data_IF_395802270127
#
_entry.id   IF_395802270127
#
_cell.length_a   1.000
_cell.length_b   1.000
_cell.length_c   1.000
_cell.angle_alpha   90.00
_cell.angle_beta   90.00
_cell.angle_gamma   90.00
#
_symmetry.space_group_name_H-M   'P 1'
#
loop_
_entity.id
_entity.type
_entity.pdbx_description
1 polymer ?
#
# COMPACT_ATOMS: atom_id res chain seq x y z
N UNK A 1 26.00 -9.34 16.78
CA UNK A 1 25.13 -9.95 15.89
C UNK A 1 23.94 -10.00 16.12
N UNK A 2 23.14 -8.89 16.35
CA UNK A 2 21.87 -8.45 16.04
C UNK A 2 20.84 -9.90 15.29
N UNK A 3 20.12 -10.64 16.15
CA UNK A 3 19.62 -11.40 15.48
C UNK A 3 18.73 -11.00 14.18
N UNK A 4 19.09 -11.02 13.01
CA UNK A 4 17.71 -10.85 11.83
C UNK A 4 16.65 -10.80 12.29
N UNK A 5 15.92 -9.93 12.53
CA UNK A 5 14.16 -9.53 13.37
C UNK A 5 13.59 -10.17 11.81
N UNK A 6 12.59 -11.59 12.07
CA UNK A 6 11.70 -11.82 11.47
C UNK A 6 10.80 -10.78 10.71
N UNK A 7 10.84 -10.83 8.74
CA UNK A 7 10.38 -9.97 8.59
C UNK A 7 8.81 -9.92 8.40
N UNK A 8 8.36 -8.43 9.01
CA UNK A 8 6.96 -8.07 9.02
C UNK A 8 5.76 -8.22 7.70
N UNK A 9 4.52 -8.83 8.14
CA UNK A 9 3.74 -8.88 7.35
C UNK A 9 2.73 -7.47 8.09
N UNK A 10 2.66 -6.76 6.41
CA UNK A 10 1.84 -5.48 7.28
C UNK A 10 0.45 -5.16 5.99
N UNK A 11 -0.57 -4.50 6.17
CA UNK A 11 -1.73 -4.27 5.72
C UNK A 11 -1.84 -2.84 5.57
N UNK A 12 -1.48 -2.54 4.19
CA UNK A 12 -1.52 -0.80 3.75
C UNK A 12 -2.81 0.14 3.93
N UNK A 13 -2.98 0.88 3.66
CA UNK A 13 -3.89 1.68 3.49
C UNK A 13 -4.97 1.52 2.87
N UNK A 14 -6.36 0.87 3.09
CA UNK A 14 -7.55 1.30 2.16
C UNK A 14 -7.67 2.12 1.61
N UNK A 15 -7.52 1.94 0.33
CA UNK A 15 -7.29 2.88 -1.55
C UNK A 15 -8.68 3.22 -1.91
N UNK A 16 -9.47 2.53 -1.51
CA UNK A 16 -10.85 2.17 -1.91
C UNK A 16 -11.84 3.39 -0.95
N UNK A 17 -12.87 4.13 -1.97
CA UNK A 17 -14.15 4.55 -1.45
C UNK A 17 -15.15 3.31 -0.38
N UNK A 18 -14.52 3.14 0.32
CA UNK A 18 -15.92 1.87 0.90
C UNK A 18 -16.40 2.45 1.89
N UNK A 19 -18.12 2.36 1.91
CA UNK A 19 -18.91 2.36 2.96
C UNK A 19 -18.64 2.67 5.00
N UNK A 20 -18.34 3.39 5.42
CA UNK A 20 -18.01 3.54 7.04
C UNK A 20 -18.10 2.50 7.51
N UNK A 21 -19.50 2.23 7.61
CA UNK A 21 -20.21 0.39 8.44
C UNK A 21 -19.16 -0.73 8.01
N UNK A 22 -18.73 -0.76 6.57
CA UNK A 22 -17.89 -1.90 6.33
C UNK A 22 -16.66 -1.80 6.34
N UNK A 23 -15.84 -0.45 6.29
CA UNK A 23 -14.66 0.10 6.81
C UNK A 23 -14.11 -0.70 8.03
N UNK A 24 -15.29 -0.11 9.13
CA UNK A 24 -14.89 -0.55 10.41
C UNK A 24 -14.90 -1.76 10.67
N UNK A 25 -16.04 -2.76 10.11
CA UNK A 25 -16.20 -4.09 10.06
C UNK A 25 -14.55 -5.08 9.75
N UNK A 26 -13.75 -4.17 8.37
CA UNK A 26 -12.62 -4.86 8.26
C UNK A 26 -11.66 -4.43 8.63
N UNK A 27 -11.62 -3.11 9.41
CA UNK A 27 -10.31 -3.11 10.51
C UNK A 27 -10.47 -3.75 11.48
N UNK A 28 -12.03 -4.21 12.18
CA UNK A 28 -12.14 -4.88 13.04
C UNK A 28 -11.83 -6.57 12.99
N UNK A 29 -12.57 -7.14 11.66
CA UNK A 29 -11.92 -8.73 11.18
C UNK A 29 -10.26 -8.69 11.03
N UNK A 30 -9.90 -7.48 10.82
CA UNK A 30 -8.31 -7.58 10.66
C UNK A 30 -7.57 -7.74 11.75
N UNK A 31 -7.89 -6.54 12.64
CA UNK A 31 -7.57 -6.52 14.51
C UNK A 31 -7.64 -7.97 14.92
N UNK A 32 -8.87 -8.65 15.06
CA UNK A 32 -9.08 -9.74 15.54
C UNK A 32 -8.32 -11.25 15.05
N UNK A 33 -8.68 -11.30 13.56
CA UNK A 33 -8.46 -12.43 12.89
C UNK A 33 -7.22 -12.46 11.99
N UNK A 34 -6.51 -11.49 11.74
CA UNK A 34 -5.51 -11.64 10.61
C UNK A 34 -4.24 -11.53 11.09
N UNK A 35 -3.02 -12.50 10.67
CA UNK A 35 -1.68 -12.39 11.26
C UNK A 35 -0.81 -11.29 10.47
N UNK A 36 -1.18 -10.29 10.92
CA UNK A 36 -0.63 -8.73 10.72
C UNK A 36 0.10 -8.14 11.54
N UNK A 37 1.52 -7.65 11.32
CA UNK A 37 2.32 -6.91 12.26
C UNK A 37 2.14 -5.65 12.56
N UNK A 38 1.39 -4.92 11.00
CA UNK A 38 1.68 -3.62 11.24
C UNK A 38 -0.01 -3.17 10.63
N UNK A 39 -0.52 -2.18 10.54
CA UNK A 39 -1.57 -1.58 9.93
C UNK A 39 -1.63 -0.21 9.49
N UNK A 40 -2.03 0.14 8.57
CA UNK A 40 -1.34 1.49 8.27
C UNK A 40 -2.86 2.04 7.80
N UNK A 41 -3.86 3.15 8.68
CA UNK A 41 -4.78 3.81 8.58
C UNK A 41 -4.67 5.00 7.84
N UNK A 42 -5.76 5.72 7.47
CA UNK A 42 -5.93 7.05 6.37
C UNK A 42 -6.17 6.92 5.31
N UNK A 43 -6.76 8.10 4.75
CA UNK A 43 -6.99 8.36 3.90
C UNK A 43 -6.12 8.70 2.72
N UNK A 44 -5.40 8.12 1.62
CA UNK A 44 -4.19 8.11 0.73
C UNK A 44 -4.28 8.98 -0.63
N UNK A 45 -5.60 8.75 -1.32
CA UNK A 45 -6.37 8.76 -2.66
C UNK A 45 -6.66 10.09 -2.75
N UNK A 46 -7.53 10.68 -1.91
CA UNK A 46 -8.39 11.79 -2.45
C UNK A 46 -8.92 12.32 -0.97
N UNK A 47 -8.77 13.71 -0.78
CA UNK A 47 -8.85 14.30 0.71
C UNK A 47 -10.74 14.62 0.56
N UNK A 48 -11.05 14.22 -0.58
CA UNK A 48 -12.43 14.92 -0.21
C UNK A 48 -13.46 13.22 0.53
N UNK A 49 -12.65 12.12 0.74
CA UNK A 49 -12.94 11.54 1.25
C UNK A 49 -13.06 10.93 2.89
N UNK A 50 -12.13 11.53 3.36
CA UNK A 50 -11.61 12.14 4.63
C UNK A 50 -12.93 12.39 5.61
N UNK A 51 -13.66 13.12 5.52
CA UNK A 51 -14.99 13.01 6.15
C UNK A 51 -15.57 12.20 6.49
N UNK A 52 -15.69 10.67 5.64
CA UNK A 52 -16.09 10.19 5.64
C UNK A 52 -15.70 8.39 6.80
N UNK A 53 -14.08 8.70 6.19
CA UNK A 53 -13.25 7.97 7.08
C UNK A 53 -12.61 8.21 8.49
N UNK A 54 -12.48 9.72 8.68
CA UNK A 54 -11.72 10.37 9.61
C UNK A 54 -12.40 10.41 11.07
N UNK A 55 -13.68 10.30 10.97
CA UNK A 55 -14.54 10.20 12.78
C UNK A 55 -14.35 8.40 12.88
N UNK A 56 -13.95 8.07 12.34
CA UNK A 56 -13.72 6.18 12.78
C UNK A 56 -12.31 5.74 12.99
N UNK A 57 -11.78 6.52 12.39
CA UNK A 57 -10.16 6.53 12.71
C UNK A 57 -9.48 5.87 14.17
N UNK A 58 -9.91 7.22 15.05
CA UNK A 58 -9.62 6.89 16.43
C UNK A 58 -9.69 5.33 17.29
N UNK A 59 -11.19 5.33 16.62
CA UNK A 59 -11.91 3.60 16.88
C UNK A 59 -11.09 2.46 16.17
N UNK A 60 -10.90 2.65 15.44
CA UNK A 60 -10.06 1.47 14.59
C UNK A 60 -9.00 1.27 15.41
N UNK A 61 -8.14 2.69 15.38
CA UNK A 61 -6.76 2.65 16.04
C UNK A 61 -6.40 2.22 17.02
N UNK A 62 -7.49 2.50 18.25
CA UNK A 62 -7.92 1.79 19.48
C UNK A 62 -7.95 0.47 19.40
N UNK A 63 -8.58 -0.15 18.65
CA UNK A 63 -8.81 -1.55 18.29
C UNK A 63 -8.06 -2.38 17.64
N UNK A 64 -7.35 -1.77 16.92
CA UNK A 64 -6.15 -2.71 16.32
C UNK A 64 -4.80 -2.92 17.09
N UNK A 65 -4.54 -1.55 18.18
CA UNK A 65 -3.45 -1.39 19.33
C UNK A 65 -4.28 -2.67 20.48
N UNK A 66 -5.73 -2.78 20.99
CA UNK A 66 -5.46 -3.64 21.97
C UNK A 66 -5.28 -5.02 21.02
N UNK A 67 -5.19 -5.10 20.20
CA UNK A 67 -4.91 -6.56 19.44
C UNK A 67 -3.78 -6.49 19.03
N UNK A 68 -2.72 -5.60 19.50
CA UNK A 68 -1.24 -5.83 19.97
C UNK A 68 -0.39 -5.60 18.63
N UNK A 69 -1.26 -5.20 17.23
CA UNK A 69 -1.07 -4.79 15.97
C UNK A 69 -0.08 -3.28 16.19
N UNK A 70 1.15 -2.93 15.60
CA UNK A 70 1.35 -1.82 14.91
C UNK A 70 0.36 -0.27 14.37
N UNK A 71 0.38 0.73 14.24
CA UNK A 71 -0.60 1.33 13.54
C UNK A 71 -0.05 2.73 12.98
N UNK A 72 0.61 2.63 11.84
CA UNK A 72 0.84 4.16 11.21
C UNK A 72 -0.01 4.76 10.44
N UNK A 73 -0.57 5.86 10.42
CA UNK A 73 -1.32 6.47 9.99
C UNK A 73 -0.84 7.42 8.69
N UNK A 74 -1.08 6.79 7.42
CA UNK A 74 -1.22 7.43 6.15
C UNK A 74 -1.48 8.73 5.76
N UNK A 75 -0.38 9.36 5.18
CA UNK A 75 -1.06 10.89 4.74
C UNK A 75 -1.61 11.08 2.96
N UNK A 76 -1.90 12.11 2.68
CA UNK A 76 -2.37 12.06 0.79
C UNK A 76 -1.07 11.84 0.33
N UNK A 77 -1.64 10.99 -0.88
CA UNK A 77 -0.19 11.06 -2.00
C UNK A 77 0.18 11.85 -2.83
N UNK A 78 -1.11 13.28 -2.55
CA UNK A 78 -1.24 14.37 -3.54
C UNK A 78 -2.03 15.61 -2.59
N UNK A 79 -0.59 16.17 -2.33
CA UNK A 79 -1.10 17.69 -1.34
C UNK A 79 -1.21 18.97 -2.77
N UNK A 80 -2.06 18.96 -3.15
CA UNK A 80 -2.38 20.47 -4.23
C UNK A 80 -3.07 21.65 -3.50
N UNK A 81 -4.21 21.85 -2.91
CA UNK A 81 -4.99 22.35 -2.10
C UNK A 81 -4.26 22.69 -0.75
N UNK A 82 -4.84 23.91 -0.35
CA UNK A 82 -4.28 24.70 1.22
C UNK A 82 -5.08 23.69 2.21
N UNK A 83 -6.08 23.33 1.52
CA UNK A 83 -7.22 22.17 3.47
C UNK A 83 -6.05 21.14 3.24
N UNK A 84 -5.56 20.69 1.86
CA UNK A 84 -4.58 19.50 2.03
C UNK A 84 -3.50 19.37 2.93
N UNK A 85 -3.01 20.64 2.61
CA UNK A 85 -1.11 20.75 3.18
C UNK A 85 -2.07 21.71 4.80
N UNK A 86 -3.09 21.44 5.05
CA UNK A 86 -3.68 21.59 6.51
C UNK A 86 -3.89 20.13 6.92
N UNK A 87 -4.28 19.26 6.20
CA UNK A 87 -4.60 18.07 6.80
C UNK A 87 -3.14 17.61 7.03
N UNK A 88 -2.42 17.52 6.27
CA UNK A 88 -1.02 17.17 5.95
C UNK A 88 0.09 17.34 7.47
N UNK A 89 0.43 18.69 7.50
CA UNK A 89 0.83 19.23 8.61
C UNK A 89 0.06 19.02 9.72
N UNK A 90 -1.56 18.79 10.24
CA UNK A 90 -2.56 18.24 11.49
C UNK A 90 -1.21 16.73 11.39
N UNK A 91 -1.42 15.88 10.68
CA UNK A 91 -0.86 14.90 10.76
C UNK A 91 0.38 14.33 11.33
N UNK A 92 1.50 15.91 10.66
CA UNK A 92 2.81 15.69 10.94
C UNK A 92 3.10 16.37 12.65
N UNK A 93 2.14 16.72 12.93
CA UNK A 93 2.34 17.27 14.55
C UNK A 93 1.85 16.25 15.54
N UNK A 94 0.78 14.75 15.28
CA UNK A 94 0.86 14.13 16.18
C UNK A 94 1.54 13.36 16.94
N UNK A 95 1.67 13.56 17.93
CA UNK A 95 2.64 12.80 18.61
C UNK A 95 2.45 11.33 19.21
N UNK A 96 3.34 10.67 19.26
CA UNK A 96 3.41 9.28 19.99
C UNK A 96 2.81 8.05 18.71
N UNK A 97 2.96 8.42 17.92
CA UNK A 97 2.13 7.61 16.83
C UNK A 97 3.14 7.39 15.29
N UNK A 98 3.20 6.28 14.71
CA UNK A 98 4.23 6.55 13.67
C UNK A 98 3.33 7.00 12.52
N UNK A 99 3.95 7.39 11.11
CA UNK A 99 3.28 8.20 10.07
C UNK A 99 3.83 8.05 8.87
N UNK A 100 3.13 7.64 8.21
CA UNK A 100 3.52 7.42 6.90
C UNK A 100 3.43 8.86 5.87
N UNK A 101 4.90 9.28 5.34
CA UNK A 101 4.41 10.20 4.36
C UNK A 101 4.06 9.62 2.73
N UNK A 102 3.70 10.27 2.47
CA UNK A 102 3.45 9.71 0.63
C UNK A 102 3.76 10.81 -0.20
N UNK A 103 3.80 12.44 0.20
CA UNK A 103 4.17 13.55 -0.28
C UNK A 103 4.94 14.56 0.20
N UNK A 104 5.66 15.05 -0.76
CA UNK A 104 7.09 15.67 -0.41
C UNK A 104 6.61 16.71 0.90
N UNK A 105 5.48 17.08 0.69
CA UNK A 105 5.29 18.11 1.70
C UNK A 105 4.83 17.67 2.97
N UNK A 106 4.74 16.45 3.08
CA UNK A 106 5.20 15.63 5.02
C UNK A 106 6.87 15.94 4.94
N UNK A 107 7.35 15.63 4.43
CA UNK A 107 9.42 15.66 4.74
C UNK A 107 9.16 17.33 5.51
N UNK A 108 8.90 18.03 4.80
CA UNK A 108 8.62 19.89 5.25
C UNK A 108 8.69 19.93 6.79
N UNK A 109 7.14 19.04 6.81
CA UNK A 109 6.36 19.19 8.41
C UNK A 109 7.08 18.40 9.73
N UNK A 110 7.77 17.68 8.98
CA UNK A 110 8.17 16.15 9.62
C UNK A 110 9.58 16.31 9.91
N UNK A 111 10.31 17.19 9.16
CA UNK A 111 11.76 17.50 9.32
C UNK A 111 12.78 17.25 10.52
N UNK A 112 13.30 16.37 10.52
CA UNK A 112 14.24 15.61 11.38
C UNK A 112 13.43 14.59 12.59
N UNK A 113 12.64 14.73 12.07
CA UNK A 113 11.49 13.52 13.49
C UNK A 113 11.17 12.40 12.55
N UNK A 114 11.16 10.91 13.45
CA UNK A 114 10.92 9.42 12.85
C UNK A 114 9.51 9.74 11.77
N UNK A 115 9.50 9.20 11.01
CA UNK A 115 8.70 8.68 9.92
C UNK A 115 8.88 7.73 8.83
N UNK A 116 7.87 7.53 8.07
CA UNK A 116 7.88 5.94 7.49
C UNK A 116 7.52 6.92 5.88
N UNK A 117 8.64 6.16 4.49
CA UNK A 117 8.17 6.72 3.61
C UNK A 117 7.12 5.85 2.51
N UNK A 118 6.03 6.50 2.48
CA UNK A 118 5.28 5.48 1.36
C UNK A 118 5.52 5.29 -0.08
N UNK A 119 5.05 4.39 -0.76
CA UNK A 119 4.97 3.88 -1.99
C UNK A 119 5.18 5.04 -3.09
N UNK A 120 4.26 5.98 -3.05
CA UNK A 120 3.43 7.21 -3.58
C UNK A 120 4.58 8.25 -3.83
N UNK A 121 5.85 7.99 -2.95
CA UNK A 121 7.16 9.18 -2.87
C UNK A 121 8.18 9.35 -4.01
N UNK A 122 7.87 7.77 -5.05
CA UNK A 122 8.38 7.30 -6.16
C UNK A 122 9.70 6.82 -5.78
N UNK A 123 10.18 6.93 -4.61
CA UNK A 123 11.84 6.19 -4.16
C UNK A 123 12.19 5.48 -5.28
N UNK A 124 13.29 5.48 -6.33
CA UNK A 124 13.96 4.75 -7.29
C UNK A 124 15.02 4.92 -7.01
N UNK A 125 16.16 5.44 -6.43
CA UNK A 125 17.69 5.82 -6.53
C UNK A 125 17.81 5.76 -5.25
N UNK A 126 19.35 5.23 -4.59
CA UNK A 126 20.00 5.53 -3.57
C UNK A 126 20.42 6.88 -2.85
N UNK A 127 20.40 7.57 -3.40
CA UNK A 127 20.58 9.14 -3.50
C UNK A 127 19.49 9.69 -2.62
N UNK A 128 18.48 9.48 -3.26
CA UNK A 128 17.33 10.23 -3.00
C UNK A 128 16.63 9.14 -1.35
N UNK A 129 17.42 7.74 -1.30
CA UNK A 129 16.95 7.46 0.16
C UNK A 129 18.21 7.65 1.24
N UNK A 130 19.26 8.20 0.78
CA UNK A 130 19.84 8.93 1.76
C UNK A 130 19.34 10.13 1.94
N UNK A 131 19.08 11.38 0.87
CA UNK A 131 18.16 12.35 1.28
C UNK A 131 17.20 12.32 2.73
N UNK A 132 16.52 11.60 2.30
CA UNK A 132 15.19 10.81 3.08
C UNK A 132 15.81 10.73 4.55
N UNK A 133 16.39 9.54 4.77
CA UNK A 133 17.03 9.04 5.87
C UNK A 133 17.81 10.08 6.73
N UNK A 134 18.18 11.12 6.15
CA UNK A 134 18.54 12.12 6.83
C UNK A 134 17.76 13.20 7.23
N UNK A 135 16.52 13.40 6.55
CA UNK A 135 15.12 14.05 6.80
C UNK A 135 14.81 13.10 8.15
N UNK A 136 15.24 11.71 8.69
CA UNK A 136 14.70 11.35 9.97
C UNK A 136 13.68 10.49 9.04
N UNK A 137 13.77 9.55 7.94
CA UNK A 137 13.04 8.51 7.25
C UNK A 137 13.46 7.22 8.32
N UNK A 138 12.80 7.22 9.01
CA UNK A 138 12.92 5.20 9.71
C UNK A 138 12.57 3.98 8.58
N UNK A 139 11.52 4.25 7.72
CA UNK A 139 11.36 3.53 7.02
C UNK A 139 11.00 3.69 5.28
N UNK A 140 11.33 2.72 4.42
CA UNK A 140 10.55 3.31 3.15
C UNK A 140 10.08 1.91 2.32
N UNK A 141 8.58 2.37 1.83
CA UNK A 141 7.65 1.39 1.02
C UNK A 141 8.63 1.79 -0.31
N UNK A 142 9.26 0.70 -1.09
CA UNK A 142 9.55 0.64 -2.69
C UNK A 142 8.44 0.98 -3.46
N UNK A 143 8.67 1.92 -4.90
CA UNK A 143 7.65 1.22 -5.82
C UNK A 143 7.63 0.19 -6.31
N UNK A 144 6.30 -0.84 -6.31
CA UNK A 144 5.96 -2.40 -7.30
C UNK A 144 6.76 -2.31 -8.50
N UNK A 145 6.88 -1.22 -9.43
CA UNK A 145 7.74 -1.73 -10.62
C UNK A 145 8.75 -1.92 -10.40
N UNK A 146 9.76 -1.94 -9.30
CA UNK A 146 11.11 -2.09 -8.89
C UNK A 146 11.56 -3.52 -9.56
N UNK A 147 12.64 -3.64 -10.06
CA UNK A 147 13.00 -5.29 -10.45
C UNK A 147 13.86 -5.79 -9.17
N UNK A 148 13.73 -7.06 -9.24
CA UNK A 148 14.56 -7.70 -8.05
C UNK A 148 15.81 -7.16 -7.71
N UNK A 149 17.13 -7.02 -8.91
CA UNK A 149 18.20 -5.87 -8.26
C UNK A 149 17.96 -4.44 -8.31
N UNK A 150 17.07 -3.78 -8.31
CA UNK A 150 16.93 -2.70 -7.57
C UNK A 150 16.40 -2.79 -6.22
N UNK A 151 15.85 -3.45 -6.37
CA UNK A 151 14.80 -3.80 -4.57
C UNK A 151 16.21 -4.16 -3.94
N UNK A 152 17.12 -5.27 -4.12
CA UNK A 152 18.11 -5.51 -3.97
C UNK A 152 19.12 -4.81 -3.00
N UNK A 153 19.84 -3.47 -4.21
CA UNK A 153 20.60 -2.34 -4.24
C UNK A 153 20.06 -1.18 -3.13
N UNK A 154 18.80 -0.77 -3.41
CA UNK A 154 18.21 -0.44 -2.25
C UNK A 154 17.86 -0.72 -0.51
N UNK A 155 17.96 -1.73 -0.59
CA UNK A 155 17.25 -2.80 0.18
C UNK A 155 19.24 -2.97 1.29
N UNK A 156 20.47 -2.90 0.15
CA UNK A 156 21.40 -3.01 0.73
C UNK A 156 21.92 -1.46 0.82
N UNK A 157 21.67 -0.29 0.58
CA UNK A 157 22.02 0.90 0.92
C UNK A 157 21.12 1.15 2.01
N UNK A 158 19.56 0.92 2.03
CA UNK A 158 18.75 1.13 3.24
C UNK A 158 19.60 1.04 4.77
N UNK A 159 20.47 -0.66 5.00
CA UNK A 159 20.62 -1.10 5.65
C UNK A 159 21.97 -0.35 6.50
N UNK A 160 22.75 0.22 4.86
CA UNK A 160 24.11 1.42 5.61
C UNK A 160 23.47 2.14 6.43
N UNK A 161 22.40 2.81 5.91
CA UNK A 161 21.59 3.94 6.98
C UNK A 161 20.91 3.41 7.76
N UNK A 162 20.70 2.50 8.53
CA UNK A 162 19.80 2.33 9.56
C UNK A 162 17.88 2.23 8.85
N UNK A 163 17.80 2.41 7.81
CA UNK A 163 16.31 2.05 7.15
C UNK A 163 15.99 0.68 6.60
N UNK A 164 14.52 0.57 6.80
CA UNK A 164 13.81 -0.30 7.35
C UNK A 164 13.27 -0.42 5.72
N UNK A 165 13.37 -1.67 4.86
CA UNK A 165 13.03 -1.25 3.34
C UNK A 165 11.39 -2.29 3.42
N UNK A 166 10.31 -1.89 2.71
CA UNK A 166 9.04 -2.72 2.81
C UNK A 166 8.91 -2.70 1.13
N UNK A 167 8.48 -3.72 0.77
CA UNK A 167 7.98 -4.47 -0.52
C UNK A 167 6.35 -4.31 -0.84
N UNK A 168 5.61 -4.26 -1.66
CA UNK A 168 3.64 -4.24 -1.54
C UNK A 168 4.45 -5.76 -2.11
N UNK A 169 3.97 -7.08 -1.79
CA UNK A 169 3.60 -8.15 -2.63
C UNK A 169 2.60 -8.71 -2.74
N UNK A 170 1.18 -8.14 -2.18
CA UNK A 170 -0.21 -8.60 -2.70
C UNK A 170 -0.82 -7.29 -3.01
N UNK A 171 -1.62 -7.41 -3.86
CA UNK A 171 -2.99 -6.54 -4.10
C UNK A 171 -2.57 -5.64 -5.70
N UNK A 172 -3.38 -5.04 -6.18
CA UNK A 172 -3.37 -4.17 -7.22
C UNK A 172 -1.91 -3.16 -7.32
N UNK A 173 -0.95 -3.10 -8.33
CA UNK A 173 -0.28 -2.10 -8.14
C UNK A 173 -0.75 -0.58 -8.52
N UNK A 174 -0.29 0.57 -7.92
CA UNK A 174 -0.38 1.42 -8.02
C UNK A 174 0.36 2.23 -9.38
N UNK A 175 -0.18 2.31 -10.38
CA UNK A 175 0.79 2.89 -11.80
C UNK A 175 1.04 4.50 -11.74
N UNK A 176 -0.30 5.06 -11.31
CA UNK A 176 -0.31 6.87 -11.67
C UNK A 176 -1.18 7.14 -10.65
N UNK A 177 -0.97 8.62 -10.59
CA UNK A 177 -1.79 9.03 -9.89
C UNK A 177 -2.04 10.66 -10.90
N UNK A 178 -3.35 11.20 -11.10
CA UNK A 178 -3.38 12.23 -11.70
C UNK A 178 -4.41 13.06 -10.48
N UNK A 179 -3.90 14.58 -11.06
CA UNK A 179 -4.89 15.50 -10.44
C UNK A 179 -6.34 16.16 -10.99
N UNK A 180 -6.61 15.09 -11.90
CA UNK A 180 -8.42 15.09 -12.31
C UNK A 180 -8.66 13.37 -12.22
N UNK A 181 -9.95 13.78 -11.62
CA UNK A 181 -10.09 12.30 -11.43
C UNK A 181 -10.74 11.57 -12.38
N UNK A 182 -10.50 10.35 -12.98
CA UNK A 182 -11.09 10.06 -13.95
C UNK A 182 -12.11 9.05 -14.07
N UNK A 183 -12.25 9.05 -12.77
CA UNK A 183 -13.56 8.05 -12.19
C UNK A 183 -14.07 8.91 -12.32
N UNK A 184 -14.59 10.30 -12.23
CA UNK A 184 -15.65 11.18 -12.06
C UNK A 184 -15.65 11.20 -13.59
N UNK A 185 -14.78 11.69 -14.26
CA UNK A 185 -14.68 11.49 -16.17
C UNK A 185 -15.89 10.92 -17.03
N UNK A 186 -15.26 9.38 -16.29
CA UNK A 186 -15.97 8.47 -17.14
C UNK A 186 -16.95 8.37 -16.77
N UNK A 187 -18.16 9.10 -15.66
CA UNK A 187 -19.28 9.24 -15.11
C UNK A 187 -19.53 10.72 -15.86
N UNK A 188 -18.97 11.34 -16.82
CA UNK A 188 -19.66 12.73 -17.15
C UNK A 188 -19.98 13.62 -16.11
N UNK A 189 -18.67 13.87 -15.04
CA UNK A 189 -18.79 14.53 -13.70
C UNK A 189 -17.21 15.14 -14.09
N UNK A 190 -16.76 16.07 -13.16
CA UNK A 190 -15.57 16.62 -12.90
C UNK A 190 -15.26 16.29 -10.96
N UNK A 191 -14.01 16.21 -10.99
CA UNK A 191 -13.77 16.07 -9.70
C UNK A 191 -14.61 17.00 -8.22
N UNK A 192 -14.72 18.21 -8.41
CA UNK A 192 -15.15 19.20 -8.00
C UNK A 192 -16.53 18.65 -7.18
N UNK A 193 -17.61 18.32 -8.71
CA UNK A 193 -18.82 17.73 -8.32
C UNK A 193 -18.73 16.44 -8.79
N UNK A 194 -18.11 15.48 -7.85
CA UNK A 194 -17.99 13.76 -8.52
C UNK A 194 -19.00 13.38 -7.80
N UNK A 195 -19.39 13.57 -6.94
CA UNK A 195 -20.64 12.69 -6.25
C UNK A 195 -20.52 11.45 -5.28
N UNK A 196 -18.49 11.45 -5.37
CA UNK A 196 -18.58 10.22 -5.00
C UNK A 196 -18.58 9.04 -5.54
N UNK A 197 -19.01 8.81 -6.96
CA UNK A 197 -19.17 7.86 -7.97
C UNK A 197 -17.93 6.54 -7.93
N UNK A 198 -17.01 6.66 -7.44
CA UNK A 198 -15.76 5.59 -6.48
C UNK A 198 -16.10 5.24 -5.65
N UNK A 199 -17.24 5.16 -5.41
CA UNK A 199 -17.72 4.42 -4.10
C UNK A 199 -18.60 3.06 -4.80
N UNK A 200 -19.01 3.53 -5.77
CA UNK A 200 -20.24 2.59 -6.55
C UNK A 200 -19.21 1.36 -7.30
N UNK A 201 -17.83 1.42 -7.58
CA UNK A 201 -16.85 0.49 -8.05
C UNK A 201 -15.96 0.44 -6.77
N UNK A 202 -16.03 -0.59 -5.16
CA UNK A 202 -15.67 -1.22 -4.71
C UNK A 202 -14.04 -1.45 -4.46
N UNK A 203 -13.93 -2.11 -5.86
CA UNK A 203 -12.74 -2.70 -5.70
C UNK A 203 -11.73 -1.65 -7.53
N UNK A 204 -12.46 -0.62 -7.89
CA UNK A 204 -11.83 0.21 -8.75
C UNK A 204 -12.61 -0.34 -10.30
N UNK A 205 -13.09 0.49 -10.92
CA UNK A 205 -13.88 0.98 -12.39
C UNK A 205 -12.93 0.31 -13.86
N UNK A 206 -13.04 -1.23 -13.94
CA UNK A 206 -12.31 -1.44 -15.04
C UNK A 206 -12.27 -0.77 -16.67
N UNK A 207 -11.19 -0.38 -16.38
CA UNK A 207 -10.71 0.14 -17.86
C UNK A 207 -10.14 -1.08 -18.77
N UNK A 208 -11.05 -1.30 -19.92
CA UNK A 208 -11.13 -1.73 -20.96
C UNK A 208 -10.07 -1.28 -22.50
N UNK A 209 -9.35 -2.23 -23.44
CA UNK A 209 -9.05 -2.04 -24.49
C UNK A 209 -9.94 -1.73 -25.59
N UNK A 210 -9.86 -1.11 -26.47
CA UNK A 210 -10.82 -0.81 -27.80
C UNK A 210 -11.35 -2.24 -28.27
N UNK A 211 -10.69 -3.18 -28.10
CA UNK A 211 -10.83 -4.88 -28.21
C UNK A 211 -12.16 -5.51 -27.04
N UNK A 212 -12.02 -4.20 -26.18
CA UNK A 212 -12.97 -5.37 -24.58
C UNK A 212 -11.70 -5.72 -23.71
N UNK A 213 -10.88 -6.08 -23.99
CA UNK A 213 -9.75 -6.76 -22.95
C UNK A 213 -9.63 -5.60 -21.60
N UNK A 214 -9.62 -6.46 -20.51
CA UNK A 214 -9.46 -5.95 -19.07
C UNK A 214 -7.70 -5.43 -19.77
N UNK A 215 -7.42 -3.92 -19.04
CA UNK A 215 -6.14 -3.45 -19.13
C UNK A 215 -5.76 -2.93 -17.57
N UNK A 216 -6.55 -2.14 -17.22
CA UNK A 216 -5.99 -0.85 -16.08
C UNK A 216 -7.56 -1.14 -15.10
N UNK A 217 -7.02 -0.82 -13.76
CA UNK A 217 -8.24 -0.62 -13.08
C UNK A 217 -8.41 1.28 -12.66
N UNK A 218 -9.43 1.98 -12.27
CA UNK A 218 -9.50 3.19 -12.29
C UNK A 218 -10.05 3.70 -10.75
N UNK A 219 -9.84 4.35 -9.93
CA UNK A 219 -10.07 4.60 -7.94
C UNK A 219 -9.83 5.79 -8.36
N UNK A 220 -10.92 6.66 -7.89
CA UNK A 220 -10.90 8.13 -8.40
C UNK A 220 -9.47 8.81 -8.76
N UNK A 221 -8.54 9.11 -8.30
CA UNK A 221 -7.16 9.78 -9.44
C UNK A 221 -6.39 8.61 -9.44
N UNK A 222 -6.51 7.79 -8.91
CA UNK A 222 -5.60 6.28 -9.15
C UNK A 222 -5.98 5.78 -10.48
N UNK A 223 -4.69 5.43 -11.19
CA UNK A 223 -4.33 4.39 -12.26
C UNK A 223 -3.72 2.78 -11.62
N UNK A 224 -4.63 1.72 -11.35
CA UNK A 224 -4.02 0.59 -11.10
C UNK A 224 -3.76 -0.19 -12.16
N UNK A 225 -3.16 -1.44 -11.85
CA UNK A 225 -3.17 -2.60 -12.74
C UNK A 225 -4.40 -3.25 -12.51
N UNK A 226 -4.43 -4.09 -14.00
CA UNK A 226 -5.73 -5.25 -13.42
C UNK A 226 -5.57 -6.03 -12.84
N UNK A 227 -4.77 -6.63 -13.25
CA UNK A 227 -4.19 -7.88 -12.41
C UNK A 227 -3.83 -7.66 -11.26
N UNK A 228 -3.41 -8.32 -10.01
CA UNK A 228 -3.39 -8.45 -8.78
C UNK A 228 -1.82 -9.06 -8.77
N UNK A 229 -0.91 -7.78 -8.23
CA UNK A 229 0.33 -7.79 -8.06
C UNK A 229 0.55 -8.93 -6.86
N UNK A 230 1.52 -10.18 -7.49
CA UNK A 230 1.68 -11.34 -6.11
C UNK A 230 3.28 -11.84 -5.78
N UNK A 231 3.43 -11.74 -4.87
CA UNK A 231 5.22 -12.20 -5.31
C UNK A 231 5.07 -13.10 -3.85
N UNK A 232 4.17 -14.13 -3.84
CA UNK A 232 4.09 -15.14 -2.88
C UNK A 232 5.59 -16.18 -3.55
N UNK A 233 5.59 -16.49 -4.35
CA UNK A 233 7.03 -17.44 -4.65
C UNK A 233 8.38 -16.72 -4.25
N UNK A 234 8.31 -15.53 -4.67
CA UNK A 234 9.76 -14.20 -4.35
C UNK A 234 10.09 -13.95 -3.17
N UNK A 235 8.92 -14.22 -2.05
CA UNK A 235 9.49 -14.13 -0.70
C UNK A 235 10.83 -14.54 0.00
N UNK A 236 11.32 -15.40 -0.63
CA UNK A 236 12.26 -15.78 -0.43
C UNK A 236 13.36 -15.18 -0.34
N UNK A 237 13.68 -14.54 -1.75
CA UNK A 237 14.58 -13.40 -2.60
C UNK A 237 14.18 -11.91 -1.90
N UNK A 238 13.35 -12.08 -1.31
CA UNK A 238 13.00 -10.67 -1.02
C UNK A 238 13.58 -10.25 0.44
N UNK A 239 13.37 -11.34 0.95
CA UNK A 239 14.51 -11.91 2.67
C UNK A 239 15.84 -11.68 2.60
N UNK A 240 16.41 -12.38 1.65
CA UNK A 240 17.91 -12.52 1.31
C UNK A 240 18.05 -11.07 0.74
N UNK A 241 17.42 -10.77 0.06
CA UNK A 241 17.96 -8.82 -0.42
C UNK A 241 17.50 -8.35 1.17
N UNK A 242 17.24 -8.45 1.83
CA UNK A 242 17.00 -7.58 3.17
C UNK A 242 15.81 -6.66 3.08
N UNK A 243 14.99 -7.10 2.22
CA UNK A 243 13.82 -6.34 2.55
C UNK A 243 12.91 -6.70 3.88
N UNK A 244 12.62 -5.57 4.92
CA UNK A 244 11.89 -5.98 6.28
C UNK A 244 10.77 -6.44 6.55
N UNK A 245 9.51 -5.65 5.72
CA UNK A 245 8.25 -5.87 5.43
C UNK A 245 7.48 -5.99 3.93
N UNK A 246 6.10 -6.40 4.11
CA UNK A 246 5.48 -7.44 2.77
C UNK A 246 3.99 -6.78 3.13
N UNK A 247 4.10 -5.68 2.64
CA UNK A 247 2.96 -5.29 2.40
C UNK A 247 1.61 -5.83 1.44
N UNK A 248 0.90 -5.87 2.05
CA UNK A 248 -0.22 -6.42 1.42
C UNK A 248 -1.54 -5.69 1.23
N UNK A 249 -1.64 -5.19 -0.33
CA UNK A 249 -2.68 -3.97 -0.20
C UNK A 249 -4.38 -4.42 -0.05
N UNK A 250 -5.12 -3.73 1.17
CA UNK A 250 -6.94 -4.14 1.03
C UNK A 250 -7.56 -4.01 -0.38
N UNK A 251 -7.98 -5.06 -0.55
CA UNK A 251 -9.26 -5.40 -1.34
C UNK A 251 -10.30 -5.70 -0.88
N UNK A 252 -12.05 -5.38 -2.33
CA UNK A 252 -12.71 -6.35 -1.42
C UNK A 252 -12.68 -7.96 -1.76
N UNK A 253 -11.60 -8.80 -0.80
CA UNK A 253 -11.11 -9.95 -1.15
C UNK A 253 -11.16 -10.21 0.56
N UNK A 254 -11.42 -11.59 0.75
CA UNK A 254 -10.80 -12.16 1.98
C UNK A 254 -9.59 -11.64 2.50
N UNK A 255 -9.69 -10.33 3.08
CA UNK A 255 -8.09 -10.02 3.12
C UNK A 255 -7.22 -10.54 4.91
N UNK A 256 -7.83 -11.03 5.04
CA UNK A 256 -7.71 -12.24 6.44
C UNK A 256 -7.25 -13.58 6.22
N UNK A 257 -7.97 -14.01 5.23
CA UNK A 257 -7.13 -15.34 4.28
C UNK A 257 -5.96 -15.02 3.78
N UNK A 258 -5.99 -13.79 3.22
CA UNK A 258 -4.65 -13.34 2.45
C UNK A 258 -3.63 -13.09 3.04
N UNK A 259 -3.57 -12.74 4.46
CA UNK A 259 -2.94 -12.61 5.05
C UNK A 259 -2.32 -13.91 5.88
N UNK A 260 -3.78 -14.82 6.21
CA UNK A 260 -2.76 -15.87 6.40
C UNK A 260 -1.85 -16.90 5.24
N UNK A 261 -2.32 -17.24 4.13
CA UNK A 261 -1.47 -17.48 3.55
C UNK A 261 -0.08 -17.38 3.25
N UNK A 262 0.35 -15.46 3.23
CA UNK A 262 1.35 -14.87 3.09
C UNK A 262 2.20 -15.49 4.30
N UNK A 263 1.19 -15.16 5.84
CA UNK A 263 2.24 -15.72 6.81
C UNK A 263 2.56 -17.19 7.52
N UNK A 264 1.77 -17.95 6.97
CA UNK A 264 1.95 -19.50 6.87
C UNK A 264 3.28 -19.75 5.54
N UNK A 265 3.37 -18.92 4.41
CA UNK A 265 4.54 -19.25 3.70
C UNK A 265 5.42 -18.42 4.09
N UNK A 266 5.87 -17.42 4.60
CA UNK A 266 6.94 -16.83 5.02
C UNK A 266 7.59 -17.51 6.37
N UNK A 267 6.83 -18.27 6.90
CA UNK A 267 7.26 -19.15 8.53
C UNK A 267 7.49 -20.52 7.56
N UNK A 268 7.56 -20.81 6.49
CA UNK A 268 7.14 -22.23 5.88
C UNK A 268 6.71 -23.22 6.56
N UNK A 269 5.35 -22.60 6.55
CA UNK A 269 4.25 -23.72 7.16
C UNK A 269 2.99 -23.98 5.96
N UNK A 270 3.24 -23.31 4.70
CA UNK A 270 2.65 -23.74 3.68
C UNK A 270 3.53 -23.59 2.46
N UNK A 271 3.61 -24.38 0.96
CA UNK A 271 4.59 -24.38 0.37
C UNK A 271 3.76 -23.46 -0.67
N UNK A 272 5.04 -22.30 -1.91
CA UNK A 272 4.64 -21.54 -2.25
C UNK A 272 3.69 -21.86 -3.77
N UNK A 273 3.82 -22.77 -4.29
CA UNK A 273 2.98 -23.58 -5.50
C UNK A 273 1.50 -23.71 -4.56
N UNK A 274 1.29 -24.36 -3.54
CA UNK A 274 -0.13 -24.20 -2.64
C UNK A 274 -0.70 -22.65 -2.27
N UNK A 275 0.52 -21.55 -1.97
CA UNK A 275 -0.01 -20.50 -1.84
C UNK A 275 -0.37 -19.67 -2.74
N UNK A 276 0.42 -19.97 -3.98
CA UNK A 276 0.08 -19.07 -5.67
C UNK A 276 -1.72 -19.86 -6.08
N UNK A 277 -1.61 -21.42 -5.74
CA UNK A 277 -3.10 -22.02 -6.37
C UNK A 277 -4.33 -21.14 -5.10
N UNK A 278 -4.06 -21.04 -4.04
CA UNK A 278 -5.18 -20.51 -2.96
C UNK A 278 -5.35 -19.27 -3.80
N UNK A 279 -4.51 -18.32 -3.67
CA UNK A 279 -4.32 -16.62 -4.08
C UNK A 279 -4.90 -16.91 -5.58
N UNK A 280 -4.35 -17.45 -6.59
CA UNK A 280 -5.45 -17.53 -8.02
C UNK A 280 -6.94 -17.52 -7.40
N UNK A 281 -7.62 -18.84 -6.88
CA UNK A 281 -8.93 -18.99 -6.53
C UNK A 281 -9.41 -17.44 -5.89
N UNK A 282 -9.04 -17.11 -4.53
CA UNK A 282 -9.58 -15.99 -4.40
C UNK A 282 -9.97 -15.02 -4.82
N UNK A 283 -8.45 -14.07 -5.99
CA UNK A 283 -9.06 -13.23 -6.89
C UNK A 283 -9.48 -13.57 -8.13
N UNK A 284 -9.53 -15.15 -8.49
CA UNK A 284 -10.31 -15.39 -9.69
C UNK A 284 -10.05 -14.80 -11.08
N UNK A 285 -10.84 -13.80 -11.87
CA UNK A 285 -11.09 -13.35 -13.16
C UNK A 285 -9.72 -12.45 -13.60
N UNK A 286 -9.59 -11.29 -12.34
CA UNK A 286 -8.29 -10.56 -12.78
C UNK A 286 -6.90 -11.12 -13.13
N UNK A 287 -6.53 -12.00 -12.42
CA UNK A 287 -5.29 -12.85 -12.49
C UNK A 287 -4.93 -12.33 -11.58
N UNK A 288 -3.31 -12.79 -11.15
CA UNK A 288 -1.72 -12.21 -10.90
C UNK A 288 -1.17 -11.86 -11.73
N UNK A 289 -0.22 -10.98 -11.09
CA UNK A 289 0.81 -10.50 -12.20
C UNK A 289 2.36 -10.64 -11.22
N UNK A 290 3.68 -10.62 -11.35
CA UNK A 290 4.88 -10.47 -10.66
C UNK A 290 6.03 -9.78 -12.18
N UNK A 291 5.22 -9.31 -13.34
CA UNK A 291 6.38 -9.08 -14.77
C UNK A 291 7.13 -8.29 -14.42
N UNK A 292 6.94 -7.15 -13.56
CA UNK A 292 7.71 -6.13 -12.80
C UNK A 292 9.31 -7.02 -12.00
N UNK A 293 8.85 -8.09 -11.03
CA UNK A 293 10.03 -8.51 -10.61
C UNK A 293 11.14 -8.62 -12.01
N UNK A 294 10.55 -9.50 -12.56
CA UNK A 294 11.25 -10.67 -13.56
C UNK A 294 11.74 -9.87 -14.72
N UNK A 295 11.64 -8.27 -14.57
CA UNK A 295 12.43 -7.31 -16.12
C UNK A 295 10.93 -7.65 -17.11
N UNK A 296 9.69 -8.14 -16.99
CA UNK A 296 8.88 -8.66 -17.81
C UNK A 296 8.28 -7.68 -17.65
N UNK A 297 6.96 -8.05 -18.99
CA UNK A 297 6.00 -7.20 -18.86
C UNK A 297 4.91 -6.93 -17.60
N UNK A 298 4.64 -5.40 -16.94
CA UNK A 298 3.91 -5.90 -15.49
C UNK A 298 2.85 -6.49 -15.54
N UNK A 299 1.87 -6.71 -16.01
CA UNK A 299 0.38 -7.24 -16.52
C UNK A 299 0.53 -9.02 -16.53
N UNK A 300 1.51 -9.27 -16.78
CA UNK A 300 2.32 -11.20 -16.69
C UNK A 300 2.58 -11.65 -15.45
N UNK A 301 2.16 -12.73 -15.53
CA UNK A 301 2.84 -14.05 -14.75
C UNK A 301 3.93 -14.74 -15.14
N UNK A 302 5.07 -14.39 -14.28
CA UNK A 302 6.26 -15.39 -14.43
C UNK A 302 6.45 -15.99 -13.66
N UNK A 303 5.93 -17.75 -13.96
CA UNK A 303 6.63 -18.70 -12.89
C UNK A 303 8.09 -19.06 -13.13
#
# INVERSE_FOLDING_TARGET
MEQARAPEITLGPVLFHWPAAFMRDFYARIADEAPVDAVYVGEVVCSKRSPFLDPHIPAIVERLQRAGKKVVLSSLAEVVLPREREMMSALCRLQNCEIEINDAAGTYFRAGSPHRIGQYFNLYNERTLEVLARGGATHVTLPCELPRGSVASMAARARELGVGVEVQVFGRAPLALSARCYHARAHGRVKDNCQFVCGDDTDGMNLKTIDGESLLTVNGVQTLSHPYLCLIAELPDLIASGVNAMRLSPHMLNMVEVASIFDETLHRRMAPDAALSRLRAIVGAPGLMNGFWHQQPGGIYVM
#
